data_IF_065643592842
#
_entry.id   IF_065643592842
#
_cell.length_a   1.000
_cell.length_b   1.000
_cell.length_c   1.000
_cell.angle_alpha   90.00
_cell.angle_beta   90.00
_cell.angle_gamma   90.00
#
_symmetry.space_group_name_H-M   'P 1'
#
loop_
_entity.id
_entity.type
_entity.pdbx_description
1 polymer ?
#
# COMPACT_ATOMS: atom_id res chain seq x y z
N UNK A 1 -74.77 26.17 -1.60
CA UNK A 1 -74.19 25.86 -2.15
C UNK A 1 -74.63 24.07 -2.87
N UNK A 2 -75.34 23.62 -3.75
CA UNK A 2 -76.19 22.09 -3.87
C UNK A 2 -75.19 21.41 -3.64
N UNK A 3 -76.01 20.42 -2.88
CA UNK A 3 -75.41 19.22 -2.99
C UNK A 3 -74.30 18.86 -4.07
N UNK A 4 -74.39 18.73 -5.24
CA UNK A 4 -74.03 18.30 -6.59
C UNK A 4 -73.13 18.95 -6.54
N UNK A 5 -72.97 20.26 -6.25
CA UNK A 5 -71.76 21.04 -6.92
C UNK A 5 -70.59 20.84 -5.76
N UNK A 6 -70.80 20.90 -4.20
CA UNK A 6 -69.58 20.03 -4.17
C UNK A 6 -69.29 18.48 -4.04
N UNK A 7 -70.42 17.98 -4.29
CA UNK A 7 -69.84 16.24 -4.75
C UNK A 7 -68.92 16.53 -6.04
N UNK A 8 -69.07 17.28 -7.11
CA UNK A 8 -68.15 17.75 -8.13
C UNK A 8 -66.75 18.33 -7.81
N UNK A 9 -66.98 19.29 -6.81
CA UNK A 9 -65.60 20.03 -6.32
C UNK A 9 -65.00 18.59 -5.75
N UNK A 10 -65.38 17.99 -4.81
CA UNK A 10 -65.08 16.72 -4.10
C UNK A 10 -63.98 15.85 -5.03
N UNK A 11 -64.56 15.39 -6.20
CA UNK A 11 -64.28 14.75 -7.39
C UNK A 11 -63.20 15.23 -7.81
N UNK A 12 -63.25 16.78 -8.23
CA UNK A 12 -62.00 17.65 -8.65
C UNK A 12 -61.00 17.33 -7.83
N UNK A 13 -61.19 17.36 -6.76
CA UNK A 13 -59.84 17.49 -5.70
C UNK A 13 -59.35 16.03 -5.71
N UNK A 14 -59.78 15.00 -5.55
CA UNK A 14 -59.22 13.61 -6.00
C UNK A 14 -58.61 13.66 -6.81
N UNK A 15 -59.34 14.08 -8.10
CA UNK A 15 -58.34 13.95 -9.12
C UNK A 15 -56.94 14.38 -8.61
N UNK A 16 -57.24 15.42 -8.61
CA UNK A 16 -55.73 16.32 -8.98
C UNK A 16 -54.96 16.05 -7.87
N UNK A 17 -55.11 15.28 -6.88
CA UNK A 17 -54.50 14.73 -5.46
C UNK A 17 -53.72 13.60 -6.41
N UNK A 18 -54.44 12.38 -7.11
CA UNK A 18 -54.04 11.18 -7.49
C UNK A 18 -53.00 11.38 -8.74
N UNK A 19 -53.39 12.95 -9.20
CA UNK A 19 -52.35 12.78 -10.25
C UNK A 19 -51.00 13.83 -10.03
N UNK A 20 -50.95 14.11 -8.63
CA UNK A 20 -49.95 14.89 -8.07
C UNK A 20 -49.24 13.48 -7.26
N UNK A 21 -49.80 12.92 -6.67
CA UNK A 21 -49.69 11.40 -6.00
C UNK A 21 -48.71 10.68 -7.00
N UNK A 22 -49.20 10.52 -7.96
CA UNK A 22 -48.42 9.68 -9.14
C UNK A 22 -47.27 10.29 -9.93
N UNK A 23 -47.23 12.14 -10.06
CA UNK A 23 -46.00 12.25 -10.56
C UNK A 23 -44.94 12.47 -9.72
N UNK A 24 -45.54 12.21 -7.70
CA UNK A 24 -44.38 12.44 -7.05
C UNK A 24 -43.77 10.25 -7.12
N UNK A 25 -44.55 9.56 -6.99
CA UNK A 25 -44.30 8.17 -7.51
C UNK A 25 -43.11 8.34 -8.76
N UNK A 26 -43.40 8.93 -9.63
CA UNK A 26 -42.65 8.29 -10.85
C UNK A 26 -41.35 9.07 -10.94
N UNK A 27 -40.79 9.79 -9.89
CA UNK A 27 -39.70 10.46 -9.76
C UNK A 27 -38.25 9.29 -9.30
N UNK A 28 -38.42 8.59 -9.17
CA UNK A 28 -37.55 7.22 -8.42
C UNK A 28 -36.75 6.55 -9.15
N UNK A 29 -37.04 6.33 -10.73
CA UNK A 29 -36.96 5.26 -11.73
C UNK A 29 -35.24 5.26 -11.87
N UNK A 30 -34.50 6.01 -12.04
CA UNK A 30 -32.98 6.44 -11.90
C UNK A 30 -31.95 7.28 -11.84
N UNK A 31 -32.31 6.71 -10.29
CA UNK A 31 -30.91 6.80 -9.17
C UNK A 31 -30.07 6.30 -9.39
N UNK A 32 -28.70 7.01 -9.44
CA UNK A 32 -27.58 6.17 -9.75
C UNK A 32 -27.20 5.70 -8.69
N UNK A 33 -26.58 4.33 -8.48
CA UNK A 33 -26.10 3.12 -7.21
C UNK A 33 -25.06 4.14 -6.87
N UNK A 34 -24.69 4.57 -5.62
CA UNK A 34 -23.61 5.01 -5.01
C UNK A 34 -21.96 3.66 -4.87
N UNK A 35 -21.27 4.34 -5.43
CA UNK A 35 -19.76 3.59 -4.91
C UNK A 35 -19.02 3.71 -3.79
N UNK A 36 -18.13 2.80 -3.78
CA UNK A 36 -17.21 3.01 -2.94
C UNK A 36 -15.38 2.75 -3.51
N UNK A 37 -15.09 3.73 -3.61
CA UNK A 37 -13.35 3.41 -4.55
C UNK A 37 -12.46 3.58 -2.78
N UNK A 38 -11.32 2.94 -3.17
CA UNK A 38 -10.58 2.77 -2.21
C UNK A 38 -9.39 2.41 -2.39
N UNK A 39 -8.33 2.98 -1.82
CA UNK A 39 -6.81 2.73 -1.89
C UNK A 39 -6.36 1.57 -1.30
N UNK A 40 -6.12 0.52 -1.90
CA UNK A 40 -5.82 -0.72 -0.59
C UNK A 40 -4.51 -0.95 -0.44
N UNK A 41 -3.49 0.04 -1.12
CA UNK A 41 -2.02 -0.86 -0.75
C UNK A 41 -1.72 0.13 0.28
N UNK A 42 -0.11 0.14 1.01
CA UNK A 42 0.61 0.56 1.89
C UNK A 42 0.59 2.05 1.80
N UNK A 43 0.32 2.99 2.76
CA UNK A 43 0.97 4.34 2.54
C UNK A 43 2.46 4.48 2.75
N UNK A 44 3.60 3.37 2.52
CA UNK A 44 5.00 3.43 2.68
C UNK A 44 5.12 2.20 1.97
N UNK A 45 6.04 1.94 0.83
CA UNK A 45 6.95 1.52 -0.02
C UNK A 45 8.03 1.52 -0.37
N UNK A 46 8.70 0.71 -0.87
CA UNK A 46 10.22 0.88 -1.72
C UNK A 46 9.50 1.30 -3.26
N UNK A 47 10.80 2.03 -3.75
CA UNK A 47 10.70 1.76 -5.35
C UNK A 47 10.74 0.58 -6.24
N UNK A 48 9.62 1.09 -7.30
CA UNK A 48 8.96 -0.53 -7.89
C UNK A 48 7.91 -0.65 -7.05
N UNK A 49 7.16 -0.52 -5.92
CA UNK A 49 6.19 -1.13 -5.65
C UNK A 49 4.59 -0.89 -6.53
N UNK A 50 3.35 -1.44 -6.19
CA UNK A 50 2.48 -1.13 -6.68
C UNK A 50 1.20 -0.29 -5.77
N UNK A 51 0.37 0.36 -6.75
CA UNK A 51 -0.76 0.65 -5.91
C UNK A 51 -1.47 -0.21 -6.44
N UNK A 52 -2.29 -0.76 -5.37
CA UNK A 52 -4.12 -1.18 -5.38
C UNK A 52 -4.94 -0.45 -4.79
N UNK A 53 -6.06 -0.69 -6.07
CA UNK A 53 -7.24 -0.16 -5.89
C UNK A 53 -8.69 -0.59 -5.44
N UNK A 54 -9.26 -0.94 -4.63
CA UNK A 54 -10.79 -1.51 -4.77
C UNK A 54 -11.72 -0.47 -5.57
N UNK A 55 -13.15 -0.83 -6.12
CA UNK A 55 -14.26 -0.47 -6.78
C UNK A 55 -14.99 -1.38 -6.06
N UNK A 56 -15.96 -0.80 -5.66
CA UNK A 56 -17.35 -1.80 -5.36
C UNK A 56 -18.66 -0.63 -5.76
N UNK A 57 -19.98 -0.84 -5.01
CA UNK A 57 -21.09 -0.33 -4.36
C UNK A 57 -21.02 -0.80 -3.28
N UNK A 58 -22.10 0.35 -2.63
CA UNK A 58 -22.12 0.19 -1.08
C UNK A 58 -22.60 -1.37 -0.75
N UNK A 59 -23.16 -1.97 -0.96
CA UNK A 59 -23.18 -3.09 -0.32
C UNK A 59 -21.85 -4.35 -0.77
N UNK A 60 -21.14 -3.80 -1.11
CA UNK A 60 -19.52 -4.77 -1.82
C UNK A 60 -19.58 -5.28 -2.84
N UNK A 61 -20.91 -5.34 -3.56
CA UNK A 61 -20.53 -5.90 -5.11
C UNK A 61 -19.32 -5.70 -5.37
N UNK A 62 -18.53 -6.06 -6.97
CA UNK A 62 -17.21 -5.65 -7.30
C UNK A 62 -17.74 -4.91 -8.57
N UNK A 63 -17.35 -4.15 -8.91
CA UNK A 63 -17.81 -3.26 -9.68
C UNK A 63 -16.23 -3.69 -11.07
N UNK A 64 -16.74 -4.01 -12.32
CA UNK A 64 -16.00 -4.53 -13.09
C UNK A 64 -15.57 -3.75 -14.60
N UNK A 65 -14.16 -3.77 -15.35
CA UNK A 65 -13.91 -3.28 -16.30
C UNK A 65 -14.23 -1.89 -15.93
N UNK A 66 -14.33 -1.31 -15.12
CA UNK A 66 -14.24 -0.03 -14.92
C UNK A 66 -13.14 1.08 -15.39
N UNK A 67 -13.72 2.08 -15.72
CA UNK A 67 -12.06 2.89 -15.73
C UNK A 67 -11.82 3.66 -14.40
N UNK A 68 -10.79 4.09 -13.91
CA UNK A 68 -10.37 4.46 -12.75
C UNK A 68 -9.13 5.38 -13.33
N UNK A 69 -9.17 7.09 -13.31
CA UNK A 69 -7.89 7.57 -13.07
C UNK A 69 -7.02 7.75 -11.86
N UNK A 70 -5.75 7.60 -11.62
CA UNK A 70 -4.78 7.77 -10.90
C UNK A 70 -3.99 8.93 -11.38
N UNK A 71 -3.96 9.73 -10.45
CA UNK A 71 -3.40 11.04 -10.34
C UNK A 71 -1.72 10.80 -9.36
N UNK A 72 -0.49 11.03 -9.58
CA UNK A 72 0.22 10.93 -8.85
C UNK A 72 0.80 12.61 -7.92
N UNK A 73 0.95 13.02 -7.13
CA UNK A 73 1.13 14.54 -7.11
C UNK A 73 2.56 14.40 -6.48
N UNK A 74 3.61 15.31 -6.76
CA UNK A 74 4.83 15.30 -5.81
C UNK A 74 5.35 16.26 -4.55
N UNK A 75 5.59 16.44 -4.02
CA UNK A 75 5.73 17.55 -2.61
C UNK A 75 5.59 18.53 -3.32
N UNK A 76 6.18 19.06 -4.58
CA UNK A 76 6.21 20.11 -5.23
C UNK A 76 4.91 20.78 -5.66
N UNK A 77 3.31 19.95 -5.88
CA UNK A 77 2.58 20.17 -6.57
C UNK A 77 2.76 19.89 -7.73
N UNK A 78 3.60 19.14 -8.37
CA UNK A 78 3.60 18.83 -9.87
C UNK A 78 3.32 17.35 -9.83
N UNK A 79 2.41 16.84 -10.83
CA UNK A 79 1.71 15.46 -11.16
C UNK A 79 2.50 15.13 -12.15
N UNK A 80 3.23 13.75 -11.29
CA UNK A 80 4.00 13.18 -11.85
C UNK A 80 3.79 11.52 -12.63
N UNK A 81 2.42 11.28 -12.05
CA UNK A 81 1.94 10.22 -12.78
C UNK A 81 0.41 10.77 -13.24
N UNK A 82 -0.49 10.26 -14.48
CA UNK A 82 -1.98 10.45 -14.78
C UNK A 82 -2.16 9.13 -15.39
N UNK A 83 -2.61 8.17 -14.85
CA UNK A 83 -2.83 7.45 -15.87
C UNK A 83 -4.06 6.81 -15.57
N UNK A 84 -4.67 5.90 -16.29
CA UNK A 84 -6.08 4.92 -16.18
C UNK A 84 -6.06 4.04 -16.27
N UNK A 85 -6.85 2.93 -15.41
CA UNK A 85 -6.28 1.65 -15.26
C UNK A 85 -8.17 1.26 -14.97
N UNK A 86 -8.00 0.03 -15.22
CA UNK A 86 -9.41 -1.08 -14.97
C UNK A 86 -9.44 -1.88 -14.26
N UNK A 87 -10.77 -1.87 -13.45
CA UNK A 87 -10.93 -2.78 -12.53
C UNK A 87 -11.15 -4.55 -13.04
N UNK A 88 -10.68 -5.37 -12.58
CA UNK A 88 -10.78 -6.78 -13.16
C UNK A 88 -11.96 -7.29 -12.91
N UNK A 89 -12.62 -8.53 -12.70
CA UNK A 89 -13.61 -9.46 -11.96
C UNK A 89 -13.71 -9.50 -10.91
N UNK A 90 -13.17 -8.98 -9.91
CA UNK A 90 -13.01 -8.95 -8.39
C UNK A 90 -13.13 -7.13 -7.89
N UNK A 91 -13.26 -6.46 -8.92
CA UNK A 91 -13.52 -5.04 -9.12
C UNK A 91 -12.32 -4.29 -8.58
N UNK A 92 -10.64 -4.92 -8.49
CA UNK A 92 -9.41 -4.82 -8.24
C UNK A 92 -8.57 -3.56 -9.64
N UNK A 93 -7.77 -2.95 -9.57
CA UNK A 93 -7.18 -2.58 -10.28
C UNK A 93 -6.04 -1.84 -9.73
N UNK A 94 -4.84 -2.28 -10.26
CA UNK A 94 -3.50 -2.48 -10.15
C UNK A 94 -2.55 -1.22 -10.79
N UNK A 95 -1.63 -0.22 -10.23
CA UNK A 95 -0.92 0.43 -11.18
C UNK A 95 0.66 0.01 -10.47
N UNK A 96 1.84 0.32 -11.39
CA UNK A 96 3.49 -0.14 -11.09
C UNK A 96 3.59 1.33 -10.35
N UNK A 97 4.32 1.23 -9.88
CA UNK A 97 4.95 2.70 -9.38
C UNK A 97 6.59 2.53 -9.52
N UNK A 98 6.15 3.05 -10.46
CA UNK A 98 8.21 3.82 -11.40
C UNK A 98 8.27 5.10 -10.51
N UNK A 99 8.15 5.33 -9.07
CA UNK A 99 8.63 6.52 -8.90
C UNK A 99 9.69 6.13 -7.94
N UNK A 100 10.60 7.42 -8.30
CA UNK A 100 11.85 7.66 -7.01
C UNK A 100 11.16 7.91 -5.19
N UNK A 101 12.41 7.53 -4.56
CA UNK A 101 12.31 8.02 -3.08
C UNK A 101 11.73 9.31 -3.21
N UNK A 102 10.60 9.71 -1.83
CA UNK A 102 10.13 10.58 -2.02
C UNK A 102 8.61 10.47 -0.74
N UNK A 103 7.77 12.29 -1.11
CA UNK A 103 6.14 11.88 -0.47
C UNK A 103 5.30 12.52 -1.34
N UNK A 104 4.62 11.83 -1.76
CA UNK A 104 3.54 11.93 -3.17
C UNK A 104 1.85 12.08 -2.46
N UNK A 105 1.10 12.39 -2.98
CA UNK A 105 -0.11 12.20 -2.77
C UNK A 105 -0.90 11.85 -3.76
N UNK A 106 -1.65 10.69 -3.93
CA UNK A 106 -1.83 10.05 -4.60
C UNK A 106 -3.29 10.24 -4.88
N UNK A 107 -4.40 10.23 -6.15
CA UNK A 107 -5.68 10.62 -6.16
C UNK A 107 -5.85 9.68 -6.77
N UNK A 108 -7.40 8.97 -6.49
CA UNK A 108 -7.97 8.30 -7.30
C UNK A 108 -9.43 8.75 -7.43
N UNK A 109 -10.09 8.76 -8.82
CA UNK A 109 -10.79 9.08 -9.45
C UNK A 109 -12.10 8.40 -10.47
N UNK A 110 -12.94 7.77 -10.10
CA UNK A 110 -14.00 7.02 -10.77
C UNK A 110 -15.11 7.89 -11.53
N UNK A 111 -15.44 8.09 -12.65
CA UNK A 111 -16.29 8.90 -13.19
C UNK A 111 -17.73 8.61 -13.07
N UNK A 112 -17.91 7.31 -12.43
CA UNK A 112 -19.29 6.79 -12.31
C UNK A 112 -19.63 6.21 -14.21
N UNK A 113 -20.91 5.82 -14.09
CA UNK A 113 -21.27 5.26 -15.52
C UNK A 113 -23.01 5.24 -15.78
N UNK A 114 -23.44 4.44 -16.22
CA UNK A 114 -24.74 4.88 -16.09
C UNK A 114 -25.79 4.51 -15.01
N UNK A 115 -25.51 3.37 -14.36
CA UNK A 115 -25.91 2.66 -13.13
C UNK A 115 -25.32 3.08 -12.02
N UNK A 116 -23.80 3.58 -11.82
CA UNK A 116 -23.26 3.91 -10.87
C UNK A 116 -22.74 5.74 -10.31
N UNK A 117 -22.98 6.13 -9.49
CA UNK A 117 -22.00 7.30 -8.93
C UNK A 117 -20.51 7.30 -9.39
N UNK A 118 -20.01 8.35 -9.34
CA UNK A 118 -18.52 8.25 -9.32
C UNK A 118 -18.39 8.90 -7.51
N UNK A 119 -17.23 8.45 -7.48
CA UNK A 119 -16.23 8.48 -6.18
C UNK A 119 -14.34 9.09 -6.31
N UNK A 120 -13.91 9.44 -5.18
CA UNK A 120 -12.40 9.87 -5.01
C UNK A 120 -11.78 9.47 -3.79
N UNK A 121 -10.70 8.50 -3.88
CA UNK A 121 -9.95 8.68 -3.25
C UNK A 121 -8.78 8.93 -3.12
N UNK A 122 -8.16 9.39 -1.41
CA UNK A 122 -6.72 10.22 -1.70
C UNK A 122 -5.92 9.80 -0.55
N UNK A 123 -4.87 9.22 -0.55
CA UNK A 123 -3.82 9.05 0.03
C UNK A 123 -2.33 9.47 -0.13
N UNK A 124 -1.23 10.23 1.16
CA UNK A 124 -0.22 10.02 1.22
C UNK A 124 0.64 8.68 1.25
N UNK A 125 0.90 8.93 0.33
CA UNK A 125 2.18 7.84 -0.28
C UNK A 125 3.97 8.62 0.02
N UNK A 126 4.42 7.41 0.68
CA UNK A 126 5.88 7.76 0.72
C UNK A 126 6.78 6.23 -0.04
N UNK A 127 7.80 6.79 -0.83
CA UNK A 127 8.79 5.75 -1.28
C UNK A 127 9.78 5.80 -0.50
N UNK A 128 10.19 4.37 -0.44
CA UNK A 128 11.91 4.76 -0.07
C UNK A 128 12.71 4.21 -0.76
N UNK A 129 14.19 4.13 -0.50
CA UNK A 129 15.10 3.50 -1.40
C UNK A 129 15.03 2.26 -1.07
N UNK A 130 14.94 1.30 -2.57
CA UNK A 130 15.02 0.08 -2.60
C UNK A 130 16.16 -0.35 -2.40
N UNK A 131 15.65 -1.40 -0.69
CA UNK A 131 17.08 -2.31 -0.41
C UNK A 131 17.93 -2.79 -1.07
N UNK A 132 19.52 -2.22 -1.30
CA UNK A 132 20.62 -2.90 -1.80
C UNK A 132 20.90 -3.47 -0.83
N UNK A 133 21.23 -4.68 -1.41
CA UNK A 133 22.04 -6.19 -1.32
C UNK A 133 23.37 -5.82 -1.32
N UNK A 134 24.43 -5.17 -0.37
CA UNK A 134 25.88 -5.37 -0.22
C UNK A 134 26.23 -7.08 0.29
N UNK A 135 26.93 -7.21 -0.16
CA UNK A 135 27.62 -8.68 -0.46
C UNK A 135 28.71 -8.16 0.11
N UNK A 136 29.71 -8.61 1.50
CA UNK A 136 30.77 -8.23 2.11
C UNK A 136 31.66 -9.57 1.65
N UNK A 137 32.50 -10.24 0.54
CA UNK A 137 33.02 -11.04 0.29
C UNK A 137 34.75 -10.16 1.18
N UNK A 138 34.53 -11.14 2.18
CA UNK A 138 36.13 -11.12 2.80
C UNK A 138 37.15 -11.98 2.60
N UNK A 139 38.01 -12.18 1.89
CA UNK A 139 39.07 -13.29 1.32
C UNK A 139 40.35 -13.22 2.68
N UNK A 140 40.20 -12.79 3.56
CA UNK A 140 40.88 -13.33 4.26
C UNK A 140 40.76 -14.05 4.90
N UNK A 141 41.78 -14.85 5.73
CA UNK A 141 41.85 -15.80 6.73
C UNK A 141 42.27 -14.91 7.88
N UNK A 142 41.75 -13.98 8.41
CA UNK A 142 41.98 -12.66 9.39
C UNK A 142 41.01 -12.24 10.10
N UNK A 143 41.22 -12.42 11.63
CA UNK A 143 40.23 -11.65 12.71
C UNK A 143 40.12 -10.41 12.12
N UNK A 144 38.26 -10.09 12.29
CA UNK A 144 38.60 -8.36 12.32
C UNK A 144 38.79 -7.49 12.79
N UNK A 145 40.44 -7.34 12.20
CA UNK A 145 40.95 -6.39 13.36
C UNK A 145 39.37 -5.22 13.43
N UNK A 146 40.01 -4.17 14.75
CA UNK A 146 39.18 -3.15 14.89
C UNK A 146 38.92 -2.07 14.45
N UNK A 147 37.87 -2.18 14.18
CA UNK A 147 37.25 -0.65 13.20
C UNK A 147 36.57 0.20 14.23
N UNK A 148 37.05 1.71 14.43
CA UNK A 148 36.69 2.50 15.02
C UNK A 148 35.14 3.11 14.78
N UNK A 149 35.16 2.94 13.55
CA UNK A 149 33.46 3.95 12.82
C UNK A 149 32.02 2.25 14.13
N UNK A 150 32.45 1.16 13.97
CA UNK A 150 31.49 0.35 14.15
C UNK A 150 31.80 0.02 15.97
N UNK A 151 32.38 0.83 17.11
CA UNK A 151 31.81 0.62 18.66
C UNK A 151 32.25 -0.20 18.88
N UNK A 152 32.27 -0.48 20.27
CA UNK A 152 32.95 -1.30 21.13
C UNK A 152 32.57 -3.16 21.27
N UNK A 153 33.76 -3.86 20.87
CA UNK A 153 33.12 -5.59 21.43
C UNK A 153 33.40 -5.20 23.16
N UNK A 154 32.53 -6.34 23.47
CA UNK A 154 32.26 -7.41 24.91
C UNK A 154 32.06 -8.75 24.65
N UNK A 155 33.09 -9.28 24.55
CA UNK A 155 33.14 -10.68 24.54
C UNK A 155 32.34 -11.30 26.08
N UNK A 156 31.42 -11.44 25.85
CA UNK A 156 31.07 -12.04 28.04
C UNK A 156 31.38 -13.76 27.47
N UNK A 157 31.91 -14.01 28.54
CA UNK A 157 33.09 -14.76 28.41
C UNK A 157 32.52 -16.53 28.13
N UNK A 158 33.07 -17.41 27.28
CA UNK A 158 32.74 -18.77 26.88
C UNK A 158 32.32 -19.33 27.69
N UNK A 159 31.42 -20.17 27.21
CA UNK A 159 30.39 -21.62 26.47
C UNK A 159 29.36 -21.87 26.07
N UNK A 160 29.38 -22.24 25.14
CA UNK A 160 28.64 -22.95 24.39
C UNK A 160 28.24 -22.12 22.84
N UNK A 161 29.69 -22.20 22.07
CA UNK A 161 29.60 -22.41 21.33
C UNK A 161 28.72 -21.34 19.86
N UNK A 162 29.77 -20.58 19.82
CA UNK A 162 29.34 -19.65 18.72
C UNK A 162 28.69 -18.99 17.92
N UNK A 163 27.83 -17.94 19.03
CA UNK A 163 27.17 -16.94 18.74
C UNK A 163 27.34 -15.64 19.37
N UNK A 164 27.82 -14.54 19.03
CA UNK A 164 27.72 -13.34 19.84
C UNK A 164 26.98 -12.34 18.71
N UNK A 165 26.06 -11.52 19.43
CA UNK A 165 25.46 -10.20 19.25
C UNK A 165 25.82 -9.21 19.21
N UNK A 166 26.07 -8.33 18.85
CA UNK A 166 26.70 -7.20 18.25
C UNK A 166 25.86 -5.84 18.11
N UNK A 167 25.29 -5.27 19.12
CA UNK A 167 24.23 -3.85 19.57
C UNK A 167 25.56 -2.76 18.99
N UNK A 168 25.46 -2.42 17.94
CA UNK A 168 26.19 -1.31 16.93
C UNK A 168 25.41 0.60 17.74
N UNK A 169 26.51 1.01 17.76
CA UNK A 169 26.22 2.49 17.68
C UNK A 169 25.14 3.39 17.61
N UNK A 170 24.36 2.27 17.03
CA UNK A 170 22.99 2.84 15.52
C UNK A 170 21.99 2.44 16.41
N UNK A 171 21.65 1.52 17.14
CA UNK A 171 20.68 0.45 17.48
C UNK A 171 20.60 -0.82 17.00
N UNK A 172 21.96 -1.08 15.91
CA UNK A 172 21.66 -2.55 14.75
C UNK A 172 22.26 -3.56 15.62
N UNK A 173 22.01 -4.74 15.16
CA UNK A 173 22.35 -6.20 15.93
C UNK A 173 23.25 -7.39 14.84
N UNK A 174 24.41 -7.05 15.05
CA UNK A 174 25.05 -8.34 14.06
C UNK A 174 25.25 -9.16 15.14
N UNK A 175 25.21 -10.71 14.41
CA UNK A 175 25.08 -12.12 14.98
C UNK A 175 27.13 -12.46 14.17
N UNK A 176 27.72 -13.19 15.02
CA UNK A 176 29.09 -13.18 15.19
C UNK A 176 29.19 -14.81 15.75
N UNK A 177 29.46 -15.99 14.48
CA UNK A 177 29.52 -17.30 14.73
C UNK A 177 31.12 -17.60 14.18
N UNK A 178 31.79 -18.82 14.94
CA UNK A 178 33.48 -19.11 14.66
C UNK A 178 33.45 -20.94 14.46
N UNK A 179 32.48 -21.56 14.20
CA UNK A 179 33.26 -23.00 13.31
C UNK A 179 32.19 -23.18 12.06
N UNK A 180 31.70 -22.57 11.48
CA UNK A 180 30.93 -23.07 10.33
C UNK A 180 30.44 -21.73 9.20
N UNK A 181 30.23 -22.49 7.91
CA UNK A 181 29.34 -21.29 6.81
C UNK A 181 27.93 -20.67 7.52
N UNK A 182 27.79 -20.18 7.77
CA UNK A 182 26.77 -19.40 8.62
C UNK A 182 26.60 -17.95 7.87
N UNK A 183 25.43 -18.24 7.05
CA UNK A 183 24.79 -17.10 6.30
C UNK A 183 24.19 -15.63 7.37
N UNK A 184 25.20 -14.73 8.11
CA UNK A 184 24.43 -14.14 8.94
C UNK A 184 23.63 -12.99 8.10
N UNK A 185 21.93 -12.87 8.44
CA UNK A 185 21.61 -11.29 7.88
C UNK A 185 20.62 -10.63 9.16
N UNK A 186 20.80 -9.45 8.77
CA UNK A 186 20.24 -8.70 9.23
C UNK A 186 19.79 -7.47 8.24
N UNK A 187 18.90 -6.53 8.78
CA UNK A 187 18.31 -5.38 8.31
C UNK A 187 19.12 -4.44 8.52
N UNK A 188 19.32 -2.97 7.88
CA UNK A 188 20.20 -1.87 8.91
C UNK A 188 19.13 -0.73 8.70
N UNK A 189 18.92 0.45 9.18
CA UNK A 189 17.60 1.47 9.85
C UNK A 189 17.79 2.17 8.64
N UNK A 190 17.69 1.48 7.46
CA UNK A 190 17.17 1.61 6.15
C UNK A 190 16.41 0.58 5.49
N UNK A 191 16.42 -0.40 5.85
CA UNK A 191 15.47 -1.88 5.43
C UNK A 191 16.81 -2.75 4.46
N UNK A 192 17.80 -2.49 4.07
CA UNK A 192 18.61 -3.41 3.66
C UNK A 192 18.87 -4.26 4.33
N UNK A 193 18.71 -5.57 3.69
CA UNK A 193 19.42 -6.69 3.31
C UNK A 193 20.71 -7.17 3.49
N UNK A 194 21.37 -6.76 5.02
CA UNK A 194 22.90 -7.18 4.85
C UNK A 194 23.63 -8.56 4.97
N UNK A 195 24.07 -9.15 4.17
CA UNK A 195 24.72 -11.08 4.34
C UNK A 195 25.82 -10.84 4.40
N UNK A 196 26.68 -12.06 5.14
CA UNK A 196 27.99 -12.30 4.45
C UNK A 196 28.31 -13.69 4.57
N UNK A 197 29.48 -13.71 4.08
CA UNK A 197 29.86 -15.82 3.74
C UNK A 197 31.17 -15.69 4.94
N UNK A 198 31.31 -16.47 5.33
CA UNK A 198 32.86 -16.64 5.86
C UNK A 198 33.30 -17.95 5.21
N UNK A 199 34.50 -18.13 5.02
CA UNK A 199 35.51 -19.40 4.27
C UNK A 199 36.53 -19.84 5.48
N UNK A 200 35.89 -20.62 6.38
CA UNK A 200 36.60 -21.51 7.22
C UNK A 200 37.00 -22.61 7.02
N UNK A 201 38.53 -22.24 6.98
CA UNK A 201 39.32 -24.08 6.50
C UNK A 201 39.58 -24.13 8.08
N UNK A 202 39.17 -25.81 8.38
CA UNK A 202 39.79 -26.59 9.43
C UNK A 202 41.39 -26.27 9.78
N UNK A 203 41.91 -25.87 10.70
CA UNK A 203 43.69 -25.99 11.11
C UNK A 203 43.84 -27.53 11.78
N UNK A 204 44.93 -27.95 11.47
CA UNK A 204 45.24 -29.31 11.50
C UNK A 204 45.09 -29.57 12.89
N UNK A 205 44.69 -30.52 13.57
CA UNK A 205 45.32 -30.90 14.95
C UNK A 205 46.22 -31.32 15.13
N UNK A 206 47.24 -30.64 15.55
CA UNK A 206 48.95 -30.93 16.45
C UNK A 206 48.81 -31.68 17.70
N UNK A 207 49.36 -32.57 17.41
CA UNK A 207 49.15 -33.65 19.16
C UNK A 207 49.70 -32.87 20.34
#
# INVERSE_FOLDING_TARGET
>A
MENKNIIVILIAIIVVLAVVAGALFLQSANAKEPTKLQITSDKSQYEGGELSIKLTDLNKTSLSKEKVNVTITNNKGKVVVNKTVKTNSKGNAKLDLDLKKGKYVVNVTYGGNDNYTGDVDSQNLTIKDKPTTNTLSSTTNEYPLYNSDLGYYKPTGIGQDEMGVVELASGRYVVVAGDGYYEYGGQDSQGNIVTGSFLGHGGSRIS
#
